data_IF_966741173267
#
_entry.id   IF_966741173267
#
_cell.length_a   1.000
_cell.length_b   1.000
_cell.length_c   1.000
_cell.angle_alpha   90.00
_cell.angle_beta   90.00
_cell.angle_gamma   90.00
#
_symmetry.space_group_name_H-M   'P 1'
#
loop_
_entity.id
_entity.type
_entity.pdbx_description
1 polymer ?
#
# COMPACT_ATOMS: atom_id res chain seq x y z
N UNK A 1 -11.24 9.63 2.63
CA UNK A 1 -10.46 10.02 3.68
C UNK A 1 -10.31 8.90 4.45
N UNK A 2 -11.44 8.18 4.84
CA UNK A 2 -11.32 6.96 6.00
C UNK A 2 -9.96 5.76 5.16
N UNK A 3 -10.65 5.30 3.81
CA UNK A 3 -10.22 4.08 3.00
C UNK A 3 -8.54 4.55 2.95
N UNK A 4 -8.07 5.65 2.41
CA UNK A 4 -6.95 6.37 2.24
C UNK A 4 -6.36 6.16 3.92
N UNK A 5 -6.25 6.53 4.70
CA UNK A 5 -6.20 6.50 6.26
C UNK A 5 -5.68 4.51 6.72
N UNK A 6 -6.64 3.90 6.32
CA UNK A 6 -6.65 2.29 6.39
C UNK A 6 -5.38 1.89 5.65
N UNK A 7 -5.51 2.24 4.26
CA UNK A 7 -4.18 1.96 3.36
C UNK A 7 -3.06 2.36 3.83
N UNK A 8 -2.94 3.72 4.68
CA UNK A 8 -1.74 3.88 5.04
C UNK A 8 -1.07 3.31 6.19
N UNK A 9 -1.91 2.95 6.95
CA UNK A 9 -1.58 2.79 8.24
C UNK A 9 -2.02 1.18 8.75
N UNK A 10 -3.64 0.82 8.84
CA UNK A 10 -3.99 0.02 9.01
C UNK A 10 -2.83 -1.46 8.47
N UNK A 11 -2.69 -1.31 6.74
CA UNK A 11 -2.22 -1.96 6.32
C UNK A 11 -1.38 -2.46 6.37
N UNK A 12 -0.28 -1.48 6.33
CA UNK A 12 1.60 -1.51 6.77
C UNK A 12 1.75 -2.31 8.02
N UNK A 13 0.77 -1.70 9.10
CA UNK A 13 1.28 -1.97 10.39
C UNK A 13 0.73 -3.33 10.11
N UNK A 14 -0.56 -3.90 9.55
CA UNK A 14 -0.70 -5.56 9.73
C UNK A 14 0.28 -6.55 9.21
N UNK A 15 0.84 -5.84 8.22
CA UNK A 15 1.82 -6.52 7.50
C UNK A 15 3.18 -6.68 8.32
N UNK A 16 3.68 -5.76 9.40
CA UNK A 16 4.69 -5.43 9.81
C UNK A 16 4.15 -6.56 10.86
N UNK A 17 3.27 -6.55 11.69
CA UNK A 17 2.79 -7.72 12.65
C UNK A 17 2.69 -8.93 12.30
N UNK A 18 2.09 -9.44 10.69
CA UNK A 18 2.33 -10.69 10.58
C UNK A 18 4.07 -11.23 10.08
N UNK A 19 5.03 -10.38 9.61
CA UNK A 19 5.85 -10.30 8.99
C UNK A 19 6.65 -10.99 10.39
N UNK A 20 6.29 -10.57 11.58
CA UNK A 20 7.10 -10.47 12.73
C UNK A 20 6.41 -12.11 13.39
N UNK A 21 5.34 -11.99 13.04
CA UNK A 21 4.92 -13.10 13.92
C UNK A 21 5.42 -14.68 12.74
N UNK A 22 5.04 -14.30 11.78
CA UNK A 22 6.05 -15.30 10.66
C UNK A 22 7.61 -15.74 11.12
N UNK A 23 8.30 -14.40 11.28
CA UNK A 23 10.13 -14.41 11.55
C UNK A 23 10.22 -15.27 12.79
N UNK A 24 9.21 -14.85 13.70
CA UNK A 24 9.26 -15.60 15.05
C UNK A 24 9.11 -17.39 14.90
N UNK A 25 7.94 -17.60 14.49
CA UNK A 25 7.39 -18.99 14.19
C UNK A 25 8.53 -19.54 13.18
N UNK A 26 9.28 -19.05 12.11
CA UNK A 26 10.54 -19.63 11.63
C UNK A 26 11.88 -20.03 12.79
N UNK A 27 12.06 -18.87 13.28
CA UNK A 27 13.05 -19.08 14.20
C UNK A 27 13.04 -20.01 15.37
N UNK A 28 11.62 -19.99 15.73
CA UNK A 28 11.50 -21.53 16.42
C UNK A 28 11.65 -23.02 16.35
N UNK A 29 10.92 -22.88 14.47
CA UNK A 29 10.88 -24.69 13.85
C UNK A 29 12.28 -24.60 13.56
N UNK A 30 13.05 -23.98 12.64
CA UNK A 30 13.78 -24.11 11.75
C UNK A 30 15.41 -23.48 12.26
N UNK A 31 15.26 -22.69 13.71
CA UNK A 31 16.38 -21.85 13.86
C UNK A 31 17.11 -20.51 13.23
N UNK A 32 16.38 -20.39 11.97
CA UNK A 32 16.48 -19.63 10.63
C UNK A 32 15.00 -18.79 10.37
N UNK A 33 15.28 -17.98 10.07
CA UNK A 33 13.84 -17.05 9.49
C UNK A 33 14.36 -16.68 8.05
N UNK A 34 13.37 -17.93 7.07
CA UNK A 34 13.75 -17.72 5.43
C UNK A 34 13.27 -15.83 5.30
N UNK A 35 13.79 -15.82 4.27
CA UNK A 35 13.57 -14.18 3.53
C UNK A 35 12.51 -14.23 2.96
N UNK A 36 11.81 -15.77 2.49
CA UNK A 36 11.23 -15.56 1.13
C UNK A 36 9.77 -15.45 1.75
N UNK A 37 9.27 -15.74 2.74
CA UNK A 37 7.99 -15.55 3.25
C UNK A 37 7.71 -14.26 3.70
N UNK A 38 8.21 -13.25 4.68
CA UNK A 38 8.85 -12.21 4.50
C UNK A 38 8.82 -11.17 3.71
N UNK A 39 9.55 -11.48 2.27
CA UNK A 39 8.71 -10.80 1.35
C UNK A 39 7.78 -10.94 0.88
N UNK A 40 6.98 -12.06 0.96
CA UNK A 40 5.29 -12.79 0.12
C UNK A 40 4.57 -11.76 1.05
N UNK A 41 4.42 -11.73 2.96
CA UNK A 41 3.51 -10.70 3.07
C UNK A 41 4.13 -9.26 2.60
N UNK A 42 5.62 -8.55 2.68
CA UNK A 42 5.76 -7.07 2.57
C UNK A 42 4.92 -7.26 0.62
N UNK A 43 5.30 -8.25 0.01
CA UNK A 43 4.11 -8.04 -1.41
C UNK A 43 2.55 -7.81 -1.42
N UNK A 44 2.20 -8.75 -0.62
CA UNK A 44 0.47 -9.17 -0.46
C UNK A 44 0.14 -7.20 0.26
N UNK A 45 1.11 -6.99 1.22
CA UNK A 45 0.53 -6.01 1.98
C UNK A 45 0.56 -4.50 1.04
N UNK A 46 1.67 -4.49 0.14
CA UNK A 46 1.47 -3.67 -0.63
C UNK A 46 0.63 -3.77 -2.13
N UNK A 47 0.30 -5.02 -2.53
CA UNK A 47 -1.08 -4.94 -3.35
C UNK A 47 -2.05 -5.15 -2.22
N UNK A 48 -2.24 -4.91 -1.47
CA UNK A 48 -3.65 -4.89 -0.49
C UNK A 48 -3.67 -3.30 -0.66
N UNK A 49 -3.05 -3.00 -0.25
CA UNK A 49 -2.81 -1.16 0.06
C UNK A 49 -2.61 -0.26 -1.49
N UNK A 50 -2.10 -0.92 -2.64
CA UNK A 50 -2.27 -0.59 -3.71
C UNK A 50 -3.88 -0.37 -4.14
N UNK A 51 -4.60 -1.73 -3.83
CA UNK A 51 -5.94 -1.89 -4.15
C UNK A 51 -6.56 -0.82 -3.51
N UNK A 52 -6.82 -0.71 -2.54
CA UNK A 52 -7.44 0.39 -1.24
C UNK A 52 -7.22 1.62 -2.13
N UNK A 53 -6.08 2.01 -2.06
CA UNK A 53 -5.81 3.46 -2.57
C UNK A 53 -5.72 3.77 -4.09
N UNK A 54 -6.25 2.93 -4.79
CA UNK A 54 -7.31 2.61 -6.50
C UNK A 54 -8.53 2.74 -6.39
N UNK A 55 -9.11 2.36 -5.25
CA UNK A 55 -10.37 2.40 -5.11
C UNK A 55 -11.18 3.82 -4.36
N UNK A 56 -10.55 4.14 -3.73
CA UNK A 56 -10.04 6.04 -2.93
C UNK A 56 -9.50 6.63 -3.82
N UNK A 57 -8.98 6.40 -5.31
CA UNK A 57 -8.76 7.46 -5.88
C UNK A 57 -9.83 7.63 -7.08
N UNK A 58 -10.53 6.06 -7.55
CA UNK A 58 -11.55 6.56 -8.18
C UNK A 58 -12.86 7.30 -7.82
N UNK A 59 -13.31 7.07 -6.34
CA UNK A 59 -14.10 7.83 -6.05
C UNK A 59 -13.56 9.07 -5.94
N UNK A 60 -12.51 9.82 -5.35
CA UNK A 60 -12.42 10.93 -4.94
C UNK A 60 -12.02 11.83 -6.64
N UNK A 61 -11.89 10.95 -7.42
CA UNK A 61 -11.52 11.52 -9.11
C UNK A 61 -13.47 11.93 -9.36
N UNK A 62 -14.09 10.99 -8.84
CA UNK A 62 -15.71 10.94 -9.49
C UNK A 62 -16.43 11.87 -9.06
N UNK A 63 -15.47 12.43 -7.43
CA UNK A 63 -16.53 12.81 -6.32
C UNK A 63 -15.57 14.68 -6.99
N UNK A 64 -14.49 14.57 -7.40
CA UNK A 64 -13.47 15.82 -7.93
C UNK A 64 -14.48 16.66 -9.34
N UNK A 65 -14.75 15.39 -10.13
CA UNK A 65 -15.84 15.45 -11.60
C UNK A 65 -16.85 16.55 -11.31
N UNK A 66 -17.81 15.93 -9.91
CA UNK A 66 -19.01 16.36 -9.88
C UNK A 66 -18.60 17.76 -9.43
N UNK A 67 -18.21 18.32 -8.63
CA UNK A 67 -17.49 19.60 -7.82
C UNK A 67 -17.56 21.03 -9.14
N UNK A 68 -18.78 21.72 -8.66
CA UNK A 68 -18.75 22.79 -9.43
C UNK A 68 -18.06 23.80 -9.73
N UNK A 69 -17.50 24.68 -10.17
CA UNK A 69 -16.52 25.47 -10.55
C UNK A 69 -17.10 26.58 -9.56
N UNK A 70 -15.91 27.33 -9.03
CA UNK A 70 -14.18 26.52 -9.49
C UNK A 70 -13.73 25.98 -8.17
N UNK A 71 -12.75 24.61 -8.96
CA UNK A 71 -12.42 23.88 -8.36
C UNK A 71 -11.24 24.51 -7.12
N UNK A 72 -11.35 23.75 -5.81
CA UNK A 72 -9.99 24.29 -5.02
C UNK A 72 -9.04 23.32 -5.56
N UNK A 73 -7.76 24.21 -5.30
CA UNK A 73 -6.52 23.66 -5.20
C UNK A 73 -6.17 22.45 -4.58
N UNK A 74 -6.60 22.86 -3.23
CA UNK A 74 -6.27 21.80 -1.70
C UNK A 74 -6.90 20.23 -2.43
N UNK A 75 -8.21 20.52 -2.84
CA UNK A 75 -8.62 19.12 -3.79
C UNK A 75 -7.91 18.08 -4.20
N UNK A 76 -6.95 18.88 -5.24
CA UNK A 76 -6.04 18.48 -6.11
C UNK A 76 -4.80 17.60 -5.13
N UNK A 77 -4.06 18.55 -3.95
CA UNK A 77 -3.63 17.64 -3.43
C UNK A 77 -3.77 16.75 -2.97
N UNK A 78 -5.30 16.86 -2.28
CA UNK A 78 -5.83 15.63 -1.32
C UNK A 78 -5.41 14.21 -2.62
N UNK A 79 -5.67 14.59 -4.00
CA UNK A 79 -6.00 13.30 -4.66
C UNK A 79 -4.31 12.68 -4.95
N UNK A 80 -3.50 13.83 -4.99
CA UNK A 80 -1.92 13.35 -4.95
C UNK A 80 -1.21 12.30 -3.93
N UNK A 81 -2.45 13.10 -2.74
CA UNK A 81 -1.78 12.19 -1.67
C UNK A 81 -2.68 10.99 -1.60
N UNK A 82 -3.82 10.28 -2.00
CA UNK A 82 -4.27 9.34 -2.31
C UNK A 82 -3.62 8.74 -3.01
N UNK A 83 -3.14 8.90 -4.30
CA UNK A 83 -2.55 8.25 -5.38
C UNK A 83 -1.13 7.76 -4.32
N UNK A 84 -0.68 8.13 -3.86
CA UNK A 84 0.92 7.89 -3.18
C UNK A 84 0.62 6.55 -2.91
N UNK A 85 -0.07 5.53 -2.02
CA UNK A 85 0.26 4.28 -1.86
C UNK A 85 0.38 3.40 -3.54
N UNK A 86 -0.43 3.68 -4.03
CA UNK A 86 -0.56 2.65 -5.10
C UNK A 86 0.82 3.41 -6.16
N UNK A 87 1.71 4.69 -6.15
CA UNK A 87 2.59 4.78 -6.31
C UNK A 87 3.87 4.04 -6.23
N UNK A 88 3.96 3.63 -4.57
CA UNK A 88 4.73 3.19 -3.39
C UNK A 88 4.22 1.49 -3.95
N UNK A 89 3.36 1.20 -4.50
CA UNK A 89 3.00 -0.12 -5.03
C UNK A 89 3.53 -0.21 -6.76
N UNK A 90 3.84 0.71 -7.19
CA UNK A 90 4.22 0.24 -8.28
C UNK A 90 5.89 0.35 -8.31
N UNK A 91 6.47 1.62 -7.71
CA UNK A 91 7.88 1.47 -7.46
C UNK A 91 8.55 0.19 -6.67
N UNK A 92 7.86 -0.43 -5.93
CA UNK A 92 8.46 -1.40 -4.96
C UNK A 92 8.44 -2.59 -6.52
N UNK A 93 6.99 -2.92 -7.09
CA UNK A 93 7.33 -3.77 -7.96
C UNK A 93 8.01 -4.08 -8.98
N UNK A 94 8.18 -2.22 -9.64
CA UNK A 94 8.95 -2.31 -10.71
C UNK A 94 10.05 -2.40 -10.42
N UNK A 95 10.68 -1.53 -9.21
CA UNK A 95 12.44 -1.68 -8.45
C UNK A 95 12.81 -3.80 -8.41
N UNK A 96 11.57 -3.95 -8.01
CA UNK A 96 12.29 -5.49 -7.44
C UNK A 96 12.38 -6.05 -8.97
N UNK A 97 11.05 -5.64 -9.57
CA UNK A 97 11.53 -5.91 -11.18
C UNK A 97 12.84 -6.22 -12.01
N UNK A 98 13.34 -5.23 -11.76
CA UNK A 98 13.95 -4.43 -12.44
C UNK A 98 15.77 -5.19 -11.76
N UNK A 99 15.81 -5.92 -10.75
CA UNK A 99 16.89 -6.22 -9.62
C UNK A 99 16.52 -7.69 -9.53
N UNK A 100 15.68 -8.40 -10.21
CA UNK A 100 15.83 -9.52 -10.53
C UNK A 100 15.81 -10.47 -11.92
N UNK A 101 16.05 -8.98 -12.43
CA UNK A 101 16.31 -9.79 -14.26
C UNK A 101 17.84 -9.69 -14.48
#
# INVERSE_FOLDING_TARGET
MLLTAIAFIAVPLWGHLQGDAIARAQKQAHGVACGMPVLGILLDTLFLSGMISLVALVLAVLAYWKLARPRPVLRAVELVVVALPALLAVVVVVGLGVTGG
#
